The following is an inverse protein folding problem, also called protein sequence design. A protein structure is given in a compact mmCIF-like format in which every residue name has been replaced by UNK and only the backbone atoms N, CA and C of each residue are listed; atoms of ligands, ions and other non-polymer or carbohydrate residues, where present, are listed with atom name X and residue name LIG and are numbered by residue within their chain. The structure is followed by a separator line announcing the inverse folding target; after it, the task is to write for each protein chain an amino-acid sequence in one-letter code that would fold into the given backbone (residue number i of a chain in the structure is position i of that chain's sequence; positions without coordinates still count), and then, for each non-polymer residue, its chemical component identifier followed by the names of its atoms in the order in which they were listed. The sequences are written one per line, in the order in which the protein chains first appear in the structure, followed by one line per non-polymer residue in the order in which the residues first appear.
data_IF_302677246932
#
_entry.id   IF_302677246932
#
_cell.length_a   1.000
_cell.length_b   1.000
_cell.length_c   1.000
_cell.angle_alpha   90.00
_cell.angle_beta   90.00
_cell.angle_gamma   90.00
#
_symmetry.space_group_name_H-M   'P 1'
#
loop_
_entity.id
_entity.type
_entity.pdbx_description
1 polymer ?
#
# COMPACT_ATOMS: atom_id res chain seq x y z
N UNK A 1 -6.32 2.67 4.92
CA UNK A 1 -6.34 3.49 3.45
C UNK A 1 -4.39 3.58 3.01
N UNK A 2 -4.11 2.67 2.46
CA UNK A 2 -2.59 2.74 1.54
C UNK A 2 -2.42 4.20 0.67
N UNK A 3 -1.37 4.99 0.88
CA UNK A 3 -1.00 5.75 -0.29
C UNK A 3 0.31 5.04 -1.22
N UNK A 4 0.16 5.27 -2.10
CA UNK A 4 1.53 4.40 -3.21
C UNK A 4 2.22 5.57 -3.49
N UNK A 5 3.86 4.95 -3.66
CA UNK A 5 4.70 6.10 -3.87
C UNK A 5 4.73 6.94 -5.28
N UNK A 6 5.30 7.71 -5.62
CA UNK A 6 5.04 8.45 -6.83
C UNK A 6 3.45 9.52 -6.81
N UNK A 7 2.68 9.66 -5.71
CA UNK A 7 1.71 10.14 -6.18
C UNK A 7 1.65 11.69 -4.99
N UNK A 8 3.22 12.51 -5.06
CA UNK A 8 3.67 13.37 -4.27
C UNK A 8 3.72 12.98 -3.02
N UNK A 9 3.65 11.74 -2.47
CA UNK A 9 4.17 11.32 -1.18
C UNK A 9 5.74 11.41 -1.02
N UNK A 10 6.06 11.99 0.40
CA UNK A 10 7.74 11.99 0.84
C UNK A 10 8.26 11.25 1.40
N UNK A 11 7.20 10.24 2.40
CA UNK A 11 7.93 9.60 3.23
C UNK A 11 6.50 8.78 3.10
N UNK A 12 6.83 7.10 3.68
CA UNK A 12 6.39 6.27 3.62
C UNK A 12 6.57 5.12 5.06
N UNK A 13 6.03 5.20 5.62
CA UNK A 13 6.11 4.28 7.25
C UNK A 13 5.41 3.21 7.38
N UNK A 14 5.98 2.30 7.83
CA UNK A 14 4.38 1.03 7.99
C UNK A 14 4.85 0.57 9.27
N UNK A 15 3.55 0.12 9.62
CA UNK A 15 3.75 -0.39 10.64
C UNK A 15 4.14 -2.26 10.97
N UNK A 16 4.58 -2.57 11.84
CA UNK A 16 5.07 -4.38 11.98
C UNK A 16 3.36 -4.82 11.52
N UNK A 17 2.37 -4.81 11.81
CA UNK A 17 1.03 -5.12 11.29
C UNK A 17 0.23 -4.68 10.20
N UNK A 18 1.09 -4.06 9.52
CA UNK A 18 0.42 -3.16 8.06
C UNK A 18 -0.01 -4.59 6.85
N UNK A 19 -0.58 -4.13 6.39
CA UNK A 19 -0.69 -5.25 4.87
C UNK A 19 -0.62 -4.23 3.98
N UNK A 20 0.66 -4.39 2.86
CA UNK A 20 0.48 -3.33 2.23
C UNK A 20 0.29 -4.39 0.45
N UNK A 21 -0.50 -3.58 -0.35
CA UNK A 21 -0.77 -4.19 -1.31
C UNK A 21 -1.65 -3.41 -2.07
N UNK A 22 -1.32 -3.06 -3.55
CA UNK A 22 -2.13 -2.40 -4.69
C UNK A 22 -3.55 -2.20 -4.27
N UNK A 23 -4.15 -3.58 -4.00
CA UNK A 23 -6.00 -4.22 -3.16
C UNK A 23 -5.78 -4.52 -2.25
N UNK A 24 -6.64 -4.77 -1.60
CA UNK A 24 -7.01 -5.41 -0.10
C UNK A 24 -7.14 -7.40 -0.72
N UNK A 25 -6.64 -7.91 0.51
CA UNK A 25 -6.06 -9.08 -0.06
C UNK A 25 -8.01 -9.92 -0.35
N UNK A 26 -9.02 -9.50 0.45
CA UNK A 26 -10.16 -10.29 -0.17
C UNK A 26 -10.56 -10.04 -1.53
N UNK A 27 -10.66 -8.55 -1.95
CA UNK A 27 -11.02 -7.79 -3.18
C UNK A 27 -9.68 -8.53 -4.30
N UNK A 28 -8.62 -8.88 -4.40
CA UNK A 28 -7.69 -9.57 -4.62
C UNK A 28 -8.14 -11.26 -4.91
N UNK A 29 -8.51 -11.72 -3.90
CA UNK A 29 -8.98 -13.35 -3.94
C UNK A 29 -10.24 -13.20 -4.97
N UNK A 30 -11.19 -12.49 -4.75
CA UNK A 30 -12.73 -13.13 -5.34
C UNK A 30 -11.68 -11.94 -6.73
N UNK A 31 -10.97 -11.23 -7.26
CA UNK A 31 -10.61 -11.30 -8.85
C UNK A 31 -10.17 -12.23 -9.51
N UNK A 32 -8.76 -12.85 -8.76
CA UNK A 32 -8.49 -13.74 -9.17
C UNK A 32 -8.88 -15.35 -9.16
N UNK A 33 -9.69 -15.50 -7.86
CA UNK A 33 -10.00 -16.90 -7.82
C UNK A 33 -11.74 -16.83 -7.41
N UNK A 34 -12.36 -15.97 -8.21
CA UNK A 34 -14.04 -15.47 -8.46
C UNK A 34 -14.40 -17.32 -8.63
N UNK A 35 -13.86 -17.34 -9.64
CA UNK A 35 -14.75 -18.91 -10.66
C UNK A 35 -14.57 -19.77 -10.24
N UNK A 36 -13.47 -20.15 -9.22
CA UNK A 36 -12.95 -20.86 -8.81
C UNK A 36 -13.51 -21.43 -7.12
N UNK A 37 -14.20 -19.70 -6.44
CA UNK A 37 -14.98 -20.02 -5.05
C UNK A 37 -16.31 -20.39 -5.66
N UNK A 38 -17.02 -19.96 -7.07
CA UNK A 38 -18.21 -20.29 -7.00
C UNK A 38 -18.52 -21.78 -7.45
N UNK A 39 -17.65 -22.27 -7.55
CA UNK A 39 -17.13 -23.46 -8.02
C UNK A 39 -16.89 -24.70 -6.76
N UNK A 40 -16.59 -24.45 -5.65
CA UNK A 40 -16.17 -25.06 -4.63
C UNK A 40 -17.03 -25.38 -3.84
N UNK A 41 -17.56 -26.72 -2.85
CA UNK A 41 -18.41 -27.22 -2.25
C UNK A 41 -18.94 -26.21 -1.27
N UNK A 42 -17.82 -25.63 -0.51
CA UNK A 42 -17.86 -24.37 0.04
C UNK A 42 -17.63 -23.41 0.10
N UNK A 43 -17.95 -22.15 -0.52
CA UNK A 43 -17.22 -21.22 -1.54
C UNK A 43 -16.90 -20.27 -0.10
N UNK A 44 -17.49 -20.41 0.99
CA UNK A 44 -17.14 -18.81 2.11
C UNK A 44 -15.46 -20.07 2.47
N UNK A 45 -15.48 -20.94 3.10
CA UNK A 45 -14.51 -21.46 3.70
C UNK A 45 -13.56 -21.72 2.41
N UNK A 46 -13.43 -21.84 1.43
CA UNK A 46 -12.15 -22.00 0.37
C UNK A 46 -11.98 -20.64 0.26
N UNK A 47 -12.52 -19.48 0.12
CA UNK A 47 -12.60 -18.11 -0.12
C UNK A 47 -11.87 -17.03 0.92
N UNK A 48 -12.08 -17.64 2.55
CA UNK A 48 -11.15 -17.32 4.00
C UNK A 48 -10.14 -18.12 3.66
N UNK A 49 -9.64 -19.14 3.43
CA UNK A 49 -8.57 -19.99 3.10
C UNK A 49 -7.76 -18.87 2.16
N UNK A 50 -8.22 -18.85 1.20
CA UNK A 50 -7.51 -18.25 -0.33
C UNK A 50 -6.85 -16.55 0.22
N UNK A 51 -8.08 -16.25 1.06
CA UNK A 51 -7.69 -14.96 1.90
C UNK A 51 -6.09 -14.79 2.65
N UNK A 52 -6.21 -16.01 3.56
CA UNK A 52 -5.29 -16.05 4.44
C UNK A 52 -3.90 -16.64 3.51
N UNK A 53 -3.68 -17.18 2.86
CA UNK A 53 -2.85 -17.56 1.71
C UNK A 53 -2.32 -16.47 0.80
N UNK A 54 -3.06 -15.87 0.74
CA UNK A 54 -2.59 -14.88 0.15
C UNK A 54 -1.94 -13.59 1.14
N UNK A 55 -2.33 -13.39 1.89
CA UNK A 55 -1.72 -12.67 3.04
C UNK A 55 -0.52 -12.99 3.24
N UNK A 56 -0.17 -14.24 3.46
CA UNK A 56 0.82 -15.47 4.10
C UNK A 56 2.19 -14.85 3.00
N UNK A 57 1.47 -14.63 1.42
CA UNK A 57 2.66 -14.99 0.74
C UNK A 57 2.94 -13.63 -0.22
N UNK A 58 1.87 -12.49 -0.29
CA UNK A 58 1.87 -10.87 -0.71
C UNK A 58 2.02 -9.85 0.42
N UNK A 59 1.69 -10.40 1.42
CA UNK A 59 1.17 -8.81 2.13
C UNK A 59 2.14 -8.72 3.67
N UNK A 60 3.02 -9.33 3.41
CA UNK A 60 4.25 -9.31 4.29
C UNK A 60 4.66 -7.78 4.22
N UNK A 61 4.77 -6.90 5.42
CA UNK A 61 5.20 -5.58 5.09
C UNK A 61 6.86 -5.62 5.42
N UNK A 62 7.57 -7.07 5.66
CA UNK A 62 8.87 -6.56 6.09
C UNK A 62 9.66 -7.17 4.52
N UNK A 63 8.78 -8.02 4.00
CA UNK A 63 9.11 -8.46 2.64
C UNK A 63 9.57 -6.98 2.07
N UNK A 64 8.08 -6.41 1.84
CA UNK A 64 8.39 -5.16 0.91
C UNK A 64 8.97 -3.86 1.51
N UNK A 65 9.14 -4.12 2.53
CA UNK A 65 10.53 -3.20 2.92
C UNK A 65 12.05 -3.16 2.96
N UNK A 66 12.09 -4.74 2.61
CA UNK A 66 13.51 -5.20 2.34
C UNK A 66 13.36 -4.72 0.26
N UNK A 67 12.34 -4.85 0.23
CA UNK A 67 12.56 -4.92 -1.62
C UNK A 67 12.74 -2.83 -2.27
N UNK A 68 12.63 -2.59 -1.10
CA UNK A 68 13.30 -0.80 -1.34
C UNK A 68 12.52 0.15 -1.77
N UNK A 69 11.02 -0.09 -2.03
CA UNK A 69 10.37 0.82 -2.64
C UNK A 69 8.91 1.69 -2.17
N UNK A 70 8.78 0.05 -1.67
CA UNK A 70 7.22 1.03 -1.29
C UNK A 70 6.97 1.67 0.11
N UNK A 71 8.37 1.52 1.06
CA UNK A 71 8.09 1.44 2.65
C UNK A 71 9.68 2.00 3.00
N UNK A 72 9.57 3.47 3.45
CA UNK A 72 11.15 3.97 4.13
C UNK A 72 11.61 3.30 5.14
N UNK A 73 10.91 3.01 5.78
CA UNK A 73 10.65 2.24 7.08
C UNK A 73 9.82 1.74 8.29
N UNK A 74 9.82 0.66 8.94
CA UNK A 74 9.16 -0.16 9.57
C UNK A 74 9.23 0.63 11.22
N UNK A 75 7.91 0.95 11.24
CA UNK A 75 7.86 1.99 12.93
C UNK A 75 7.26 1.07 13.57
N UNK A 76 7.35 0.83 15.05
CA UNK A 76 6.38 1.18 16.44
C UNK A 76 5.34 2.25 16.25
N UNK A 77 4.16 1.35 16.09
CA UNK A 77 2.87 2.24 16.60
C UNK A 77 3.47 3.71 17.85
N UNK A 78 3.99 3.40 18.92
CA UNK A 78 4.85 4.17 19.91
C UNK A 78 5.55 5.03 19.26
N UNK A 79 6.12 5.05 17.99
CA UNK A 79 6.97 5.67 17.02
C UNK A 79 6.64 6.73 16.30
N UNK A 80 5.30 6.37 16.07
CA UNK A 80 4.39 7.46 15.20
C UNK A 80 4.37 8.88 15.35
N UNK A 81 4.20 9.09 16.28
CA UNK A 81 4.27 10.74 16.37
C UNK A 81 5.65 11.39 16.38
N UNK A 82 6.69 10.82 17.23
CA UNK A 82 8.08 10.73 16.57
C UNK A 82 8.20 11.27 15.15
N UNK A 83 8.41 10.10 14.46
CA UNK A 83 8.40 9.93 12.91
C UNK A 83 7.78 10.97 12.43
N UNK A 84 6.81 10.98 12.53
CA UNK A 84 5.73 12.42 11.89
C UNK A 84 7.06 13.40 12.28
N UNK A 85 6.64 14.08 12.96
CA UNK A 85 7.44 15.40 13.67
C UNK A 85 9.10 15.43 12.91
N UNK A 86 9.86 14.12 13.31
CA UNK A 86 11.00 14.71 12.23
C UNK A 86 11.18 14.60 10.64
N UNK A 87 9.56 13.64 10.17
CA UNK A 87 9.80 14.08 8.92
C UNK A 87 9.20 15.33 8.54
N UNK A 88 8.28 15.88 9.16
CA UNK A 88 7.80 17.27 8.87
C UNK A 88 8.81 18.40 8.84
N UNK A 89 9.80 18.60 9.94
CA UNK A 89 10.74 18.83 9.88
C UNK A 89 11.66 19.03 8.69
N UNK A 90 11.66 17.26 8.03
CA UNK A 90 12.94 17.46 6.78
C UNK A 90 12.13 17.75 5.69
N UNK A 91 10.61 17.45 5.70
CA UNK A 91 10.28 18.70 4.20
C UNK A 91 9.84 19.92 4.28
N UNK A 92 10.19 20.21 5.55
CA UNK A 92 9.61 22.02 5.91
C UNK A 92 10.12 22.67 4.83
N UNK A 93 10.99 22.92 3.87
CA UNK A 93 11.52 23.46 2.95
C UNK A 93 11.23 22.82 1.46
N UNK A 94 10.39 22.46 1.53
CA UNK A 94 10.22 21.60 0.50
C UNK A 94 9.63 22.06 -0.79
N UNK A 95 10.08 22.85 -1.58
CA UNK A 95 9.53 23.64 -2.73
C UNK A 95 8.62 22.64 -3.54
N UNK A 96 7.59 22.78 -4.20
CA UNK A 96 6.75 21.94 -5.46
C UNK A 96 7.20 22.97 -6.71
N UNK A 97 7.81 22.32 -6.94
CA UNK A 97 7.96 22.97 -8.59
C UNK A 97 6.91 22.29 -9.30
N UNK A 98 5.98 22.82 -9.63
CA UNK A 98 5.10 22.81 -10.75
C UNK A 98 5.51 22.83 -12.10
N UNK A 99 5.83 22.13 -13.18
CA UNK A 99 5.93 22.71 -14.27
C UNK A 99 4.66 24.04 -14.77
N UNK A 100 4.54 24.98 -14.89
CA UNK A 100 3.93 25.53 -15.56
C UNK A 100 3.16 25.28 -17.00
N UNK A 101 2.03 24.90 -16.51
CA UNK A 101 1.12 24.26 -17.98
C UNK A 101 1.31 25.17 -18.69
N UNK A 102 1.73 25.53 -19.97
CA UNK A 102 1.04 26.71 -20.94
C UNK A 102 -0.23 26.40 -22.07
N UNK A 103 -0.35 25.42 -21.56
CA UNK A 103 -1.85 25.32 -22.76
C UNK A 103 -2.27 23.95 -21.60
N UNK A 104 -3.95 24.02 -21.96
CA UNK A 104 -4.94 23.36 -21.28
C UNK A 104 -4.55 21.63 -21.92
N UNK A 105 -4.78 20.65 -21.75
CA UNK A 105 -4.89 19.37 -22.86
C UNK A 105 -6.65 19.84 -23.59
N UNK A 106 -6.53 20.04 -24.31
CA UNK A 106 -7.65 20.56 -25.33
C UNK A 106 -7.68 19.12 -26.13
N UNK A 107 -8.80 18.28 -25.87
CA UNK A 107 -8.98 16.76 -26.37
C UNK A 107 -9.78 17.27 -28.25
N UNK A 108 -9.08 17.09 -28.72
CA UNK A 108 -9.08 16.77 -30.25
C UNK A 108 -10.18 15.59 -30.24
#
# INVERSE_FOLDING_TARGET
MGIMPGFGTDLIFGWPTAEVGAMGAAQAVDLFYGDEIKKAQDPQEYRERKIQDYKDLYADPLALASDVTWVQDIIEPAETRRCLVRSLNLIENKGITRNARRHGNIPL
#
